data_IF_255967650521
#
_entry.id   IF_255967650521
#
_cell.length_a   1.000
_cell.length_b   1.000
_cell.length_c   1.000
_cell.angle_alpha   90.00
_cell.angle_beta   90.00
_cell.angle_gamma   90.00
#
_symmetry.space_group_name_H-M   'P 1'
#
loop_
_entity.id
_entity.type
_entity.pdbx_description
1 polymer ?
#
# COMPACT_ATOMS: atom_id res chain seq x y z
N UNK A 1 -22.46 -6.23 -62.69
CA UNK A 1 -21.82 -5.29 -61.78
C UNK A 1 -22.60 -5.41 -60.19
N UNK A 2 -23.08 -6.27 -59.90
CA UNK A 2 -23.60 -5.97 -58.75
C UNK A 2 -23.72 -7.30 -57.94
N UNK A 3 -23.10 -8.77 -58.03
CA UNK A 3 -22.69 -10.05 -57.55
C UNK A 3 -21.74 -9.70 -56.22
N UNK A 4 -20.69 -9.32 -56.66
CA UNK A 4 -19.00 -8.78 -55.87
C UNK A 4 -19.29 -8.03 -54.65
N UNK A 5 -20.32 -6.81 -54.68
CA UNK A 5 -20.48 -6.15 -53.30
C UNK A 5 -20.64 -6.24 -52.65
N UNK A 6 -22.18 -7.36 -52.47
CA UNK A 6 -22.71 -8.24 -51.16
C UNK A 6 -21.55 -9.18 -50.58
N UNK A 7 -20.86 -9.62 -51.20
CA UNK A 7 -19.76 -10.22 -50.16
C UNK A 7 -19.12 -10.18 -49.28
N UNK A 8 -18.60 -9.06 -49.55
CA UNK A 8 -17.16 -7.71 -48.99
C UNK A 8 -18.52 -7.13 -47.72
N UNK A 9 -19.26 -6.37 -48.18
CA UNK A 9 -19.83 -5.76 -46.85
C UNK A 9 -20.88 -6.89 -45.91
N UNK A 10 -20.88 -7.82 -46.24
CA UNK A 10 -21.63 -9.36 -45.14
C UNK A 10 -20.36 -9.57 -44.01
N UNK A 11 -19.11 -9.30 -44.51
CA UNK A 11 -17.81 -10.06 -44.06
C UNK A 11 -17.69 -9.00 -42.95
N UNK A 12 -17.51 -7.36 -43.45
CA UNK A 12 -16.78 -6.85 -42.37
C UNK A 12 -18.39 -6.03 -41.07
N UNK A 13 -19.63 -6.53 -41.13
CA UNK A 13 -20.09 -6.50 -40.74
C UNK A 13 -20.07 -7.58 -39.12
N UNK A 14 -20.15 -8.69 -39.73
CA UNK A 14 -19.93 -9.68 -38.23
C UNK A 14 -18.48 -9.26 -37.96
N UNK A 15 -17.42 -8.89 -38.37
CA UNK A 15 -16.12 -8.72 -37.45
C UNK A 15 -16.65 -7.74 -36.57
N UNK A 16 -17.01 -6.09 -37.48
CA UNK A 16 -17.63 -5.08 -36.48
C UNK A 16 -18.25 -5.61 -35.04
N UNK A 17 -19.31 -6.58 -34.83
CA UNK A 17 -19.99 -7.08 -34.28
C UNK A 17 -19.31 -8.20 -33.35
N UNK A 18 -18.25 -8.78 -33.77
CA UNK A 18 -17.55 -9.63 -33.04
C UNK A 18 -16.38 -8.78 -32.09
N UNK A 19 -16.27 -7.60 -32.41
CA UNK A 19 -15.19 -6.32 -32.02
C UNK A 19 -16.14 -5.80 -30.54
N UNK A 20 -16.81 -5.48 -31.12
CA UNK A 20 -17.87 -4.88 -30.04
C UNK A 20 -18.09 -5.44 -28.69
N UNK A 21 -18.34 -6.94 -29.12
CA UNK A 21 -18.80 -8.15 -27.98
C UNK A 21 -17.31 -8.46 -27.30
N UNK A 22 -16.64 -8.24 -27.44
CA UNK A 22 -14.86 -8.04 -26.63
C UNK A 22 -15.05 -6.80 -25.82
N UNK A 23 -15.16 -5.59 -26.04
CA UNK A 23 -15.46 -4.59 -24.78
C UNK A 23 -16.02 -4.72 -24.16
N UNK A 24 -17.15 -5.82 -23.95
CA UNK A 24 -18.41 -5.33 -23.05
C UNK A 24 -17.89 -6.47 -21.79
N UNK A 25 -16.96 -7.27 -21.87
CA UNK A 25 -16.28 -8.24 -21.21
C UNK A 25 -15.71 -8.11 -19.94
N UNK A 26 -15.37 -6.28 -20.19
CA UNK A 26 -14.17 -6.05 -19.36
C UNK A 26 -14.48 -5.86 -17.06
N UNK A 27 -15.92 -5.64 -17.18
CA UNK A 27 -16.65 -5.05 -15.77
C UNK A 27 -17.08 -5.62 -15.59
N UNK A 28 -17.05 -7.30 -15.39
CA UNK A 28 -18.26 -8.31 -14.72
C UNK A 28 -17.22 -9.30 -14.08
N UNK A 29 -16.13 -8.44 -13.44
CA UNK A 29 -16.07 -9.44 -12.32
C UNK A 29 -16.87 -9.03 -11.12
N UNK A 30 -17.63 -9.51 -11.09
CA UNK A 30 -18.29 -9.61 -9.77
C UNK A 30 -17.84 -11.25 -9.14
N UNK A 31 -16.54 -11.06 -9.15
CA UNK A 31 -15.69 -12.27 -8.51
C UNK A 31 -16.61 -12.72 -7.41
N UNK A 32 -16.56 -13.89 -6.55
CA UNK A 32 -17.34 -13.72 -5.22
C UNK A 32 -16.34 -13.60 -4.44
N UNK A 33 -16.49 -12.18 -3.86
CA UNK A 33 -15.06 -11.68 -3.03
C UNK A 33 -14.88 -12.75 -2.10
N UNK A 34 -13.68 -12.71 -1.71
CA UNK A 34 -13.57 -13.64 -0.43
C UNK A 34 -13.16 -12.72 0.75
N UNK A 35 -13.53 -13.84 1.34
CA UNK A 35 -13.21 -13.14 3.23
C UNK A 35 -12.01 -12.82 3.28
N UNK A 36 -10.89 -13.62 2.59
CA UNK A 36 -9.48 -13.72 2.53
C UNK A 36 -8.40 -13.67 1.05
N UNK A 37 -8.85 -12.73 0.03
CA UNK A 37 -7.70 -12.10 -0.68
C UNK A 37 -6.37 -12.49 -0.28
N UNK A 38 -5.86 -13.13 -1.84
CA UNK A 38 -4.60 -13.62 -1.44
C UNK A 38 -3.98 -12.56 -2.25
N UNK A 39 -2.53 -12.45 -2.08
CA UNK A 39 -1.93 -10.98 -3.34
C UNK A 39 -0.21 -11.49 -3.11
N UNK A 40 0.46 -11.23 -4.08
CA UNK A 40 1.80 -11.38 -4.26
C UNK A 40 2.73 -10.57 -4.32
N UNK A 41 3.58 -10.21 -3.24
CA UNK A 41 4.67 -9.34 -3.70
C UNK A 41 5.76 -9.68 -4.09
N UNK A 42 6.46 -8.76 -4.95
CA UNK A 42 7.95 -9.65 -5.05
C UNK A 42 8.70 -8.13 -5.24
N UNK A 43 9.74 -8.82 -3.95
CA UNK A 43 10.67 -7.40 -3.46
C UNK A 43 12.37 -7.74 -4.26
N UNK A 44 13.19 -6.75 -4.35
CA UNK A 44 14.24 -7.18 -4.82
C UNK A 44 15.20 -6.63 -3.99
N UNK A 45 16.26 -7.14 -3.85
CA UNK A 45 17.53 -6.47 -2.69
C UNK A 45 18.69 -6.89 -3.25
N UNK A 46 19.65 -6.53 -3.63
CA UNK A 46 21.21 -6.53 -3.66
C UNK A 46 21.00 -8.09 -5.07
N UNK A 47 20.20 -7.10 -6.19
CA UNK A 47 20.45 -8.39 -7.58
C UNK A 47 19.10 -9.69 -7.12
N UNK A 48 19.21 -9.94 -5.80
CA UNK A 48 18.13 -10.87 -5.45
C UNK A 48 16.88 -10.76 -5.61
N UNK A 49 15.93 -11.68 -6.06
CA UNK A 49 14.09 -11.68 -5.70
C UNK A 49 14.02 -12.44 -4.74
N UNK A 50 12.95 -11.62 -3.79
CA UNK A 50 12.24 -12.48 -2.79
C UNK A 50 10.38 -12.35 -3.29
N UNK A 51 10.15 -13.21 -3.05
CA UNK A 51 8.47 -13.10 -3.59
C UNK A 51 7.72 -13.95 -1.69
N UNK A 52 6.98 -13.14 -1.78
CA UNK A 52 6.01 -13.57 -0.47
C UNK A 52 4.74 -13.34 -1.21
N UNK A 53 3.77 -14.30 -0.57
CA UNK A 53 2.05 -14.25 -0.54
C UNK A 53 1.70 -14.16 0.19
N UNK A 54 0.79 -13.34 0.48
CA UNK A 54 -0.02 -12.77 1.82
C UNK A 54 -1.78 -13.69 1.63
N UNK A 55 -2.27 -13.63 2.74
CA UNK A 55 -3.88 -13.85 3.08
C UNK A 55 -4.01 -12.43 3.88
N UNK A 56 -4.55 -11.71 2.67
CA UNK A 56 -5.33 -10.57 3.45
C UNK A 56 -7.03 -10.88 4.55
N UNK A 57 -7.01 -9.81 5.32
CA UNK A 57 -8.15 -10.28 6.51
C UNK A 57 -9.79 -9.37 6.00
N UNK A 58 -9.94 -9.41 4.82
CA UNK A 58 -11.25 -8.22 4.63
C UNK A 58 -12.82 -8.81 5.26
N UNK A 59 -12.35 -9.84 5.93
CA UNK A 59 -13.57 -10.45 6.63
C UNK A 59 -13.06 -9.50 8.07
N UNK A 60 -12.37 -9.04 8.47
CA UNK A 60 -11.86 -8.05 9.73
C UNK A 60 -12.05 -6.52 9.67
N UNK A 61 -11.34 -6.23 8.54
CA UNK A 61 -10.28 -5.13 8.02
C UNK A 61 -11.11 -4.87 6.69
N UNK A 62 -12.66 -4.44 6.41
CA UNK A 62 -13.13 -4.74 4.78
C UNK A 62 -12.84 -3.94 4.32
N UNK A 63 -12.48 -2.73 4.71
CA UNK A 63 -12.23 -1.14 4.44
C UNK A 63 -10.51 -0.84 3.68
N UNK A 64 -9.98 -1.32 5.05
CA UNK A 64 -8.24 -1.33 4.58
C UNK A 64 -8.00 -2.10 3.58
N UNK A 65 -8.62 -3.75 3.25
CA UNK A 65 -8.18 -4.91 2.93
C UNK A 65 -9.32 -4.28 1.07
N UNK A 66 -10.25 -3.31 1.30
CA UNK A 66 -10.43 -2.89 -0.42
C UNK A 66 -9.42 -1.82 -0.72
N UNK A 67 -9.48 -0.84 -0.01
CA UNK A 67 -8.38 0.26 -0.32
C UNK A 67 -6.82 -0.41 -0.79
N UNK A 68 -6.41 -1.43 -0.18
CA UNK A 68 -5.06 -1.87 -0.65
C UNK A 68 -5.16 -2.70 -2.35
N UNK A 69 -6.35 -3.48 -1.94
CA UNK A 69 -6.60 -4.36 -3.72
C UNK A 69 -6.88 -2.81 -4.75
N UNK A 70 -7.30 -2.30 -4.44
CA UNK A 70 -7.47 -1.31 -5.69
C UNK A 70 -6.33 -0.25 -5.99
N UNK A 71 -5.45 0.11 -4.87
CA UNK A 71 -4.07 0.54 -4.86
C UNK A 71 -2.88 -0.75 -6.09
N UNK A 72 -3.46 -2.18 -5.76
CA UNK A 72 -2.46 -3.11 -6.57
C UNK A 72 -3.32 -3.40 -7.79
N UNK A 73 -4.28 -3.40 -7.82
CA UNK A 73 -5.33 -3.21 -9.29
C UNK A 73 -4.97 -2.49 -10.05
N UNK A 74 -4.44 -0.89 -9.58
CA UNK A 74 -4.02 0.19 -10.32
C UNK A 74 -2.21 0.15 -10.32
N UNK A 75 -1.73 -0.79 -10.20
CA UNK A 75 -0.30 -0.78 -10.08
C UNK A 75 0.01 -0.05 -9.20
N UNK A 76 0.34 0.15 -8.69
CA UNK A 76 0.67 1.94 -7.40
C UNK A 76 1.66 1.48 -6.93
N UNK A 77 2.09 0.31 -6.88
CA UNK A 77 3.09 -0.27 -5.30
C UNK A 77 4.29 -0.31 -6.87
N UNK A 78 4.33 -0.82 -7.99
CA UNK A 78 5.52 -1.52 -8.53
C UNK A 78 6.52 -0.38 -8.80
N UNK A 79 7.53 -0.53 -8.66
CA UNK A 79 8.72 0.42 -8.21
C UNK A 79 8.83 1.19 -6.79
N UNK A 80 7.59 1.05 -6.44
CA UNK A 80 8.12 1.61 -5.24
C UNK A 80 9.17 0.93 -4.37
N UNK A 81 9.38 1.70 -3.06
CA UNK A 81 10.72 0.93 -2.36
C UNK A 81 10.25 1.25 -0.89
N UNK A 82 10.97 0.56 0.00
CA UNK A 82 10.88 0.63 1.25
C UNK A 82 11.72 1.54 1.97
N UNK A 83 11.10 2.89 1.96
CA UNK A 83 11.89 4.17 2.34
C UNK A 83 11.77 4.51 3.53
N UNK A 84 12.02 3.42 4.52
CA UNK A 84 12.11 3.82 6.24
C UNK A 84 12.43 2.53 6.43
N UNK A 85 13.65 1.96 6.87
CA UNK A 85 13.83 0.76 7.58
C UNK A 85 14.40 0.78 8.93
N UNK A 86 12.93 0.71 9.52
CA UNK A 86 13.01 0.65 11.19
C UNK A 86 13.32 -0.45 11.91
N UNK A 87 13.48 -0.82 13.21
CA UNK A 87 13.55 -1.85 14.04
C UNK A 87 12.37 -2.41 13.84
N UNK A 88 11.26 -2.30 13.86
CA UNK A 88 10.13 -2.93 13.59
C UNK A 88 9.48 -3.48 12.53
N UNK A 89 9.57 -2.14 12.12
CA UNK A 89 8.64 -2.11 10.67
C UNK A 89 9.34 -1.53 8.97
N UNK A 90 9.05 -2.44 7.89
CA UNK A 90 9.86 -2.02 7.04
C UNK A 90 8.79 -1.08 6.34
N UNK A 91 9.02 -0.05 6.36
CA UNK A 91 7.82 1.13 5.57
C UNK A 91 7.72 1.02 4.57
N UNK A 92 7.29 1.14 3.14
CA UNK A 92 7.32 1.18 1.82
C UNK A 92 5.89 2.25 1.18
N UNK A 93 5.74 1.47 -0.05
CA UNK A 93 4.48 1.96 -0.72
C UNK A 93 3.94 3.86 -1.06
N UNK A 94 5.05 4.64 -0.81
CA UNK A 94 4.89 5.81 -1.20
C UNK A 94 5.63 6.55 -2.00
N UNK A 95 7.08 5.88 -2.28
CA UNK A 95 8.29 6.59 -2.98
C UNK A 95 8.96 5.42 -3.68
N UNK A 96 9.83 5.85 -4.38
CA UNK A 96 11.17 5.79 -5.83
C UNK A 96 11.99 5.95 -5.47
N UNK A 97 12.66 5.44 -5.92
CA UNK A 97 14.52 6.09 -6.23
C UNK A 97 14.10 6.55 -8.00
N UNK A 98 14.59 7.51 -8.10
CA UNK A 98 14.96 8.36 -9.45
C UNK A 98 16.09 7.72 -10.02
N UNK A 99 16.16 6.36 -11.73
CA UNK A 99 17.20 6.25 -12.32
C UNK A 99 17.94 6.86 -12.85
N UNK A 100 17.74 8.32 -12.52
CA UNK A 100 18.26 9.24 -13.22
C UNK A 100 19.28 10.70 -12.45
N UNK A 101 18.82 10.54 -10.83
CA UNK A 101 19.62 11.59 -10.13
C UNK A 101 20.37 10.28 -9.37
N UNK A 102 21.92 10.53 -9.24
CA UNK A 102 22.67 9.96 -8.09
C UNK A 102 23.07 9.21 -7.88
N UNK A 103 24.36 9.14 -7.37
CA UNK A 103 24.75 7.67 -6.69
C UNK A 103 24.48 7.13 -5.15
N UNK A 104 23.39 8.09 -4.92
CA UNK A 104 23.23 7.75 -3.18
C UNK A 104 22.05 7.58 -3.14
N UNK A 105 21.40 6.42 -2.61
CA UNK A 105 20.11 6.60 -2.44
C UNK A 105 19.38 7.22 -1.39
N UNK A 106 19.83 7.95 -0.81
CA UNK A 106 18.96 8.33 0.13
C UNK A 106 18.83 9.80 -0.03
N UNK A 107 19.97 10.22 -0.91
CA UNK A 107 19.26 11.58 -1.43
C UNK A 107 18.19 11.56 -2.90
N UNK A 108 18.25 10.18 -3.41
CA UNK A 108 17.49 10.21 -4.72
C UNK A 108 16.19 9.73 -4.46
N UNK A 109 15.27 9.68 -3.68
CA UNK A 109 14.41 9.09 -3.21
C UNK A 109 12.92 10.62 -3.19
N UNK A 110 12.29 9.99 -4.20
CA UNK A 110 10.52 10.69 -4.29
C UNK A 110 9.71 10.24 -3.94
N UNK A 111 8.97 11.35 -3.57
CA UNK A 111 7.11 10.85 -3.21
C UNK A 111 6.52 10.66 -4.86
N UNK A 112 5.72 9.72 -4.42
CA UNK A 112 4.32 9.22 -5.25
C UNK A 112 3.28 9.89 -5.28
N UNK A 113 3.09 10.88 -4.26
CA UNK A 113 2.25 11.48 -4.18
C UNK A 113 0.78 12.30 -4.80
N UNK A 114 1.63 13.01 -5.74
CA UNK A 114 1.10 13.26 -6.97
C UNK A 114 0.35 11.77 -7.94
N UNK A 115 0.74 10.85 -8.33
CA UNK A 115 -0.15 9.96 -8.78
C UNK A 115 -0.57 9.09 -7.86
N UNK A 116 -0.53 8.98 -6.34
CA UNK A 116 -1.56 8.75 -5.33
C UNK A 116 -2.51 9.65 -5.60
N UNK A 117 -2.77 10.76 -5.70
CA UNK A 117 -4.24 11.71 -5.80
C UNK A 117 -4.71 11.88 -7.22
N UNK A 118 -4.27 11.25 -7.92
CA UNK A 118 -4.98 11.31 -9.39
C UNK A 118 -5.82 9.76 -9.38
N UNK A 119 -5.57 8.86 -8.10
CA UNK A 119 -6.45 7.97 -8.15
C UNK A 119 -7.45 7.85 -7.92
N UNK A 120 -8.77 7.56 -8.60
CA UNK A 120 -9.96 7.10 -8.14
C UNK A 120 -10.21 5.89 -7.27
N UNK A 121 -9.90 6.13 -5.79
CA UNK A 121 -10.26 4.88 -5.38
C UNK A 121 -11.83 5.04 -4.57
N UNK A 122 -12.22 4.29 -3.93
CA UNK A 122 -13.19 4.12 -3.06
C UNK A 122 -13.19 5.18 -1.80
N UNK A 123 -14.03 6.18 -1.56
CA UNK A 123 -14.21 6.67 -0.13
C UNK A 123 -14.78 6.01 0.84
N UNK A 124 -14.07 6.74 2.12
CA UNK A 124 -14.66 6.01 3.79
C UNK A 124 -14.29 7.54 4.01
N UNK A 125 -13.45 8.42 4.06
CA UNK A 125 -13.16 9.94 4.63
C UNK A 125 -13.83 10.94 3.81
N UNK A 126 -14.39 11.89 4.84
CA UNK A 126 -14.63 13.37 4.40
C UNK A 126 -14.73 13.98 5.15
N UNK A 127 -14.62 15.61 4.65
CA UNK A 127 -14.39 16.79 5.23
C UNK A 127 -16.35 16.88 6.51
N UNK A 128 -17.03 16.71 5.91
CA UNK A 128 -17.78 17.03 6.39
C UNK A 128 -19.25 15.50 6.40
N UNK A 129 -20.03 15.72 7.18
CA UNK A 129 -21.38 14.49 7.30
C UNK A 129 -22.33 14.56 6.08
N UNK A 130 -22.27 15.33 4.99
CA UNK A 130 -22.91 15.73 3.99
C UNK A 130 -22.03 15.03 3.20
N UNK A 131 -20.84 14.92 2.76
CA UNK A 131 -20.03 14.15 2.13
C UNK A 131 -19.56 14.98 1.27
N UNK A 132 -19.30 16.29 1.24
CA UNK A 132 -19.06 17.55 0.47
C UNK A 132 -17.86 17.17 -0.71
N UNK A 133 -16.97 17.09 0.57
CA UNK A 133 -15.58 16.86 -0.02
C UNK A 133 -14.63 15.18 0.54
N UNK A 134 -14.80 14.44 -0.38
CA UNK A 134 -14.07 13.33 -0.17
C UNK A 134 -12.35 13.72 0.17
N UNK A 135 -12.15 12.69 0.65
CA UNK A 135 -10.64 12.63 1.06
C UNK A 135 -10.04 11.20 0.40
N UNK A 136 -8.60 11.31 -0.21
CA UNK A 136 -8.04 9.89 -0.65
C UNK A 136 -7.63 9.46 0.50
N UNK A 137 -8.21 9.32 1.45
CA UNK A 137 -7.71 8.37 2.63
C UNK A 137 -8.57 7.38 3.17
N UNK A 138 -8.22 6.53 3.58
CA UNK A 138 -8.94 5.53 4.69
C UNK A 138 -9.66 5.32 5.92
N UNK A 139 -10.26 4.73 6.66
CA UNK A 139 -10.77 4.51 7.52
C UNK A 139 -9.88 3.91 8.58
N UNK A 140 -9.83 4.44 9.87
CA UNK A 140 -8.62 3.22 10.47
C UNK A 140 -9.23 2.37 11.29
N UNK A 141 -9.39 0.91 10.48
CA UNK A 141 -9.67 -0.19 11.21
C UNK A 141 -8.87 -0.52 12.05
N UNK A 142 -8.59 -0.05 13.41
CA UNK A 142 -7.79 0.28 14.52
C UNK A 142 -8.47 0.32 15.67
N UNK A 143 -8.10 -0.45 17.32
CA UNK A 143 -9.03 0.19 18.29
C UNK A 143 -8.52 2.10 18.94
N UNK A 144 -7.42 2.42 18.14
CA UNK A 144 -7.33 3.46 18.96
C UNK A 144 -7.97 4.66 17.98
N UNK A 145 -8.13 3.98 16.93
CA UNK A 145 -9.11 5.02 16.50
C UNK A 145 -10.92 5.09 16.62
N UNK A 146 -11.54 4.38 17.86
CA UNK A 146 -12.43 4.45 18.76
C UNK A 146 -13.26 3.52 17.56
N UNK A 147 -14.29 2.84 18.16
CA UNK A 147 -15.30 2.05 17.86
C UNK A 147 -15.59 1.27 16.69
N UNK A 148 -14.18 1.04 16.66
CA UNK A 148 -13.59 -0.02 15.72
C UNK A 148 -13.41 -1.35 16.80
N UNK A 149 -13.72 -2.35 16.80
CA UNK A 149 -13.49 -3.94 17.18
C UNK A 149 -13.68 -4.90 16.44
N UNK A 150 -13.26 -6.06 16.55
CA UNK A 150 -12.91 -7.02 16.05
C UNK A 150 -12.70 -7.97 17.53
N UNK A 151 -14.63 -8.15 17.58
CA UNK A 151 -14.35 -9.19 18.97
C UNK A 151 -14.40 -10.57 18.81
N UNK A 152 -13.46 -11.38 17.93
CA UNK A 152 -13.20 -12.79 17.96
C UNK A 152 -11.75 -12.75 16.82
N UNK A 153 -10.52 -13.14 17.88
CA UNK A 153 -9.19 -13.14 17.59
C UNK A 153 -9.09 -11.85 16.58
N UNK A 154 -8.35 -11.05 16.79
CA UNK A 154 -8.38 -9.60 16.13
C UNK A 154 -6.60 -10.33 15.54
N UNK A 155 -6.87 -9.81 14.78
CA UNK A 155 -5.27 -10.34 13.80
C UNK A 155 -3.81 -8.96 14.76
N UNK A 156 -2.95 -9.70 15.26
CA UNK A 156 -1.44 -9.12 15.49
C UNK A 156 -0.51 -9.00 14.38
N UNK A 157 0.39 -9.21 14.66
CA UNK A 157 1.68 -9.15 13.67
C UNK A 157 2.28 -10.47 14.42
N UNK A 158 2.78 -10.74 13.22
CA UNK A 158 3.74 -11.99 13.50
C UNK A 158 4.96 -11.12 12.46
N UNK A 159 6.25 -11.65 12.03
CA UNK A 159 7.03 -11.85 11.18
C UNK A 159 6.96 -11.59 9.76
N UNK A 160 6.85 -10.50 9.27
CA UNK A 160 6.17 -10.23 8.22
C UNK A 160 4.57 -10.06 7.64
N UNK A 161 3.88 -9.72 8.85
CA UNK A 161 2.31 -9.17 8.93
C UNK A 161 2.54 -7.76 7.87
N UNK A 162 1.57 -7.88 7.11
CA UNK A 162 1.70 -6.58 6.84
C UNK A 162 0.19 -6.04 7.25
N UNK A 163 1.04 -4.75 7.62
CA UNK A 163 -0.72 -3.27 7.88
C UNK A 163 0.13 -2.06 7.40
N UNK A 164 -1.66 -1.68 8.12
CA UNK A 164 -1.70 0.55 6.91
C UNK A 164 -0.65 0.54 8.18
N UNK A 165 0.27 2.09 7.28
CA UNK A 165 0.89 2.93 8.05
C UNK A 165 0.70 4.60 7.84
N UNK A 166 0.97 5.00 8.51
CA UNK A 166 1.08 7.04 8.38
C UNK A 166 1.85 7.56 9.37
N UNK A 167 2.24 8.48 8.55
CA UNK A 167 3.35 9.54 9.63
C UNK A 167 2.71 11.05 10.04
N UNK A 168 1.26 10.89 9.75
CA UNK A 168 0.68 11.84 10.56
C UNK A 168 0.46 11.91 11.82
N UNK A 169 0.90 13.45 12.05
CA UNK A 169 1.12 12.76 13.83
C UNK A 169 -0.01 13.22 14.60
N UNK A 170 -0.65 12.53 15.71
CA UNK A 170 -0.74 12.33 16.78
C UNK A 170 -1.73 13.80 17.24
N UNK A 171 -2.83 13.90 16.68
CA UNK A 171 -3.71 15.57 16.78
C UNK A 171 -5.03 15.53 16.68
N UNK A 172 -5.53 15.24 17.71
CA UNK A 172 -7.25 15.05 17.45
C UNK A 172 -8.29 15.89 17.81
N UNK A 173 -7.57 16.77 17.79
CA UNK A 173 -8.51 18.34 17.82
C UNK A 173 -9.39 18.46 16.27
N UNK A 174 -8.59 18.25 14.99
CA UNK A 174 -9.22 17.85 13.86
C UNK A 174 -9.72 16.74 13.07
N UNK A 175 -10.93 16.90 12.87
CA UNK A 175 -12.20 15.83 12.62
C UNK A 175 -12.33 15.59 11.44
N UNK A 176 -12.98 14.46 10.91
CA UNK A 176 -13.55 14.55 9.64
C UNK A 176 -14.43 13.17 9.67
N UNK A 177 -15.44 13.14 9.22
CA UNK A 177 -16.17 12.25 8.95
C UNK A 177 -15.82 11.24 8.04
N UNK A 178 -16.25 9.40 8.54
CA UNK A 178 -15.62 8.42 8.38
C UNK A 178 -17.26 7.42 8.20
N UNK A 179 -16.84 6.75 7.27
CA UNK A 179 -17.94 5.39 7.25
C UNK A 179 -17.29 4.49 7.67
N UNK A 180 -18.05 3.73 9.07
CA UNK A 180 -17.78 2.51 9.34
C UNK A 180 -18.10 1.72 8.84
N UNK A 181 -17.27 0.59 9.13
CA UNK A 181 -17.20 -1.06 8.18
C UNK A 181 -18.52 -2.04 8.34
N UNK A 182 -18.57 -1.90 10.36
CA UNK A 182 -19.31 -2.58 10.76
C UNK A 182 -20.97 -2.59 9.75
N UNK A 183 -21.91 -0.98 10.09
CA UNK A 183 -22.77 -0.97 9.83
C UNK A 183 -23.16 0.43 8.80
N UNK A 184 -21.87 1.40 8.39
CA UNK A 184 -21.92 1.89 7.36
C UNK A 184 -22.18 3.33 7.74
N UNK A 185 -22.39 3.42 9.03
CA UNK A 185 -22.74 4.72 9.67
C UNK A 185 -21.28 5.47 9.34
N UNK A 186 -21.96 7.02 9.09
CA UNK A 186 -21.39 8.64 8.76
C UNK A 186 -21.11 8.87 10.38
N UNK A 187 -19.92 8.69 10.86
CA UNK A 187 -19.03 9.27 12.95
C UNK A 187 -18.02 10.49 12.18
N UNK A 188 -17.67 10.86 12.89
CA UNK A 188 -17.03 11.79 13.01
C UNK A 188 -15.91 11.52 14.05
N UNK A 189 -14.28 11.19 13.54
CA UNK A 189 -13.46 11.21 13.86
C UNK A 189 -12.15 11.88 13.50
N UNK A 190 -11.16 11.56 14.68
CA UNK A 190 -9.80 12.35 14.47
C UNK A 190 -9.06 11.97 13.01
N UNK A 191 -8.32 13.02 12.13
CA UNK A 191 -8.10 13.27 11.45
C UNK A 191 -6.81 12.14 10.82
N UNK A 192 -6.02 12.39 12.08
CA UNK A 192 -4.81 11.35 12.39
C UNK A 192 -4.66 10.00 12.25
N UNK A 193 -5.95 9.47 12.64
CA UNK A 193 -6.25 7.95 12.61
C UNK A 193 -7.10 7.68 11.37
N UNK A 194 -6.93 8.21 10.36
CA UNK A 194 -8.17 8.25 9.19
C UNK A 194 -7.20 8.96 7.91
N UNK A 195 -5.74 8.92 8.42
CA UNK A 195 -5.15 9.92 7.38
C UNK A 195 -3.88 8.57 6.33
N UNK A 196 -4.25 7.53 6.90
CA UNK A 196 -3.91 6.55 5.68
C UNK A 196 -4.16 6.54 4.32
N UNK A 197 -2.84 6.95 3.36
CA UNK A 197 -2.75 7.20 2.11
C UNK A 197 -2.32 5.60 1.80
N UNK A 198 -1.03 5.06 0.98
CA UNK A 198 -0.66 3.87 0.49
C UNK A 198 0.36 3.23 1.18
N UNK A 199 0.79 3.84 2.04
CA UNK A 199 2.21 3.41 3.19
C UNK A 199 1.84 2.56 3.43
N UNK A 200 1.98 1.32 3.58
CA UNK A 200 2.28 0.30 4.18
C UNK A 200 3.95 -0.32 5.48
N UNK A 201 3.47 -1.35 6.24
CA UNK A 201 4.45 -1.96 6.51
C UNK A 201 4.48 -2.81 6.65
N UNK A 202 5.55 -4.20 6.84
CA UNK A 202 5.97 -5.25 6.85
C UNK A 202 6.44 -5.15 8.22
N UNK A 203 5.63 -6.16 8.76
CA UNK A 203 6.27 -5.77 10.35
C UNK A 203 7.40 -7.07 10.46
N UNK A 204 8.47 -6.89 11.07
CA UNK A 204 9.95 -7.13 12.08
C UNK A 204 9.51 -7.49 13.72
N UNK A 205 8.41 -7.23 14.00
CA UNK A 205 8.22 -7.44 14.96
C UNK A 205 6.92 -8.50 15.56
N UNK A 206 6.52 -9.10 16.63
CA UNK A 206 5.49 -9.35 16.78
C UNK A 206 4.16 -9.09 17.75
N UNK A 207 4.78 -7.58 18.37
CA UNK A 207 4.07 -6.89 18.88
C UNK A 207 3.15 -5.72 18.25
N UNK A 208 1.62 -6.16 18.05
CA UNK A 208 0.81 -4.57 17.54
C UNK A 208 0.71 -3.32 18.23
N UNK A 209 0.85 -2.56 17.28
CA UNK A 209 0.40 -1.30 17.76
C UNK A 209 -1.03 -0.68 17.70
N UNK A 210 -1.59 -0.59 19.01
CA UNK A 210 -3.06 0.19 18.71
C UNK A 210 -3.51 1.39 17.93
N UNK A 211 -2.59 1.83 17.22
CA UNK A 211 -2.53 3.11 15.72
C UNK A 211 -2.76 2.23 14.72
N UNK A 212 -2.14 1.34 14.18
CA UNK A 212 -2.06 1.11 12.86
C UNK A 212 -2.81 -0.54 13.10
N UNK A 213 -3.73 -0.64 11.32
CA UNK A 213 -4.40 -2.04 10.96
C UNK A 213 -3.70 -2.87 10.57
N UNK A 214 -3.12 -4.30 10.87
CA UNK A 214 -2.55 -5.36 10.51
C UNK A 214 -3.60 -5.98 10.01
N UNK A 215 -3.15 -6.09 8.61
CA UNK A 215 -4.57 -6.65 8.01
C UNK A 215 -4.06 -8.04 6.94
N UNK A 216 -2.75 -8.08 6.87
CA UNK A 216 -2.43 -9.57 6.30
C UNK A 216 -1.19 -10.34 6.97
N UNK A 217 -1.29 -11.59 6.19
CA UNK A 217 -0.20 -12.56 6.88
C UNK A 217 0.82 -12.95 5.92
N UNK A 218 1.69 -13.54 5.97
CA UNK A 218 2.62 -14.22 5.11
C UNK A 218 1.68 -15.62 4.88
N UNK A 219 1.44 -16.24 4.03
CA UNK A 219 0.42 -17.31 3.71
C UNK A 219 0.81 -18.41 3.43
N UNK A 220 2.08 -18.69 3.58
CA UNK A 220 2.47 -19.86 3.74
C UNK A 220 4.51 -20.08 4.60
N UNK A 221 4.51 -21.35 4.40
CA UNK A 221 5.86 -21.31 4.98
C UNK A 221 6.89 -20.61 4.30
N UNK A 222 7.14 -20.97 2.71
CA UNK A 222 7.79 -20.60 1.47
C UNK A 222 7.83 -18.93 2.04
N UNK A 223 7.10 -18.58 2.04
CA UNK A 223 6.98 -16.82 1.89
C UNK A 223 7.69 -16.31 3.59
N UNK A 224 7.49 -17.15 4.39
CA UNK A 224 8.16 -16.61 5.80
C UNK A 224 9.35 -17.11 5.36
N UNK A 225 9.79 -18.15 5.08
CA UNK A 225 11.37 -18.47 4.48
C UNK A 225 12.51 -17.30 3.90
N UNK A 226 11.17 -16.98 2.44
CA UNK A 226 12.08 -15.46 1.36
C UNK A 226 12.00 -14.67 2.46
N UNK A 227 11.06 -14.34 3.60
CA UNK A 227 10.81 -13.06 3.74
C UNK A 227 12.41 -13.09 4.91
N UNK A 228 12.06 -14.46 5.64
CA UNK A 228 13.54 -14.64 6.25
C UNK A 228 14.97 -14.60 6.04
N UNK A 229 15.13 -14.82 4.74
CA UNK A 229 16.09 -15.13 3.64
C UNK A 229 16.27 -13.36 2.52
N UNK A 230 15.67 -12.26 2.81
CA UNK A 230 15.41 -11.23 2.72
C UNK A 230 16.11 -10.39 3.55
N UNK A 231 15.95 -10.69 5.01
CA UNK A 231 16.40 -10.02 6.30
C UNK A 231 17.38 -10.54 6.41
N UNK A 232 18.53 -11.45 6.19
CA UNK A 232 19.34 -12.28 6.53
C UNK A 232 20.37 -11.77 5.28
N UNK A 233 19.61 -11.35 4.15
CA UNK A 233 20.62 -11.00 2.84
C UNK A 233 21.12 -9.33 3.35
N UNK A 234 19.88 -8.36 3.83
CA UNK A 234 20.56 -7.46 4.45
C UNK A 234 21.03 -7.15 5.61
N UNK A 235 21.05 -8.35 6.37
CA UNK A 235 21.80 -8.69 7.51
C UNK A 235 23.31 -8.88 6.80
N UNK A 236 23.68 -9.66 6.02
CA UNK A 236 24.70 -9.92 5.63
C UNK A 236 25.54 -8.57 4.96
N UNK A 237 24.99 -8.13 3.93
CA UNK A 237 25.03 -6.47 3.51
C UNK A 237 25.80 -5.60 4.61
N UNK A 238 24.91 -5.92 5.41
CA UNK A 238 25.14 -4.60 6.61
C UNK A 238 26.84 -4.91 7.26
N UNK A 239 26.75 -5.90 7.49
CA UNK A 239 28.01 -6.57 7.69
C UNK A 239 29.16 -6.65 7.36
N UNK A 240 29.05 -6.72 5.37
CA UNK A 240 30.08 -6.45 4.83
C UNK A 240 30.21 -5.04 4.68
N UNK A 241 29.26 -4.12 4.86
CA UNK A 241 29.94 -2.45 4.79
C UNK A 241 30.67 -2.27 5.85
N UNK A 242 30.30 -2.78 6.63
CA UNK A 242 30.88 -3.03 8.25
C UNK A 242 32.44 -3.28 8.25
N UNK A 243 32.62 -4.34 8.02
CA UNK A 243 33.88 -4.53 7.72
C UNK A 243 34.48 -3.88 6.51
N UNK A 244 34.08 -3.72 5.55
CA UNK A 244 34.96 -2.85 4.53
C UNK A 244 35.35 -1.40 4.53
N UNK A 245 34.42 -0.59 6.20
CA UNK A 245 34.60 0.54 6.49
C UNK A 245 35.18 0.92 7.33
N UNK A 246 36.42 2.30 7.21
CA UNK A 246 37.15 2.51 8.54
C UNK A 246 36.34 3.59 8.84
N UNK A 247 35.15 3.74 9.11
CA UNK A 247 34.37 4.27 10.22
C UNK A 247 32.52 3.23 9.98
N UNK A 248 32.49 4.06 11.50
CA UNK A 248 30.91 3.12 11.69
C UNK A 248 30.01 3.13 10.79
N UNK A 249 30.10 2.12 9.76
CA UNK A 249 29.12 1.92 8.57
C UNK A 249 27.63 1.73 8.64
N UNK A 250 26.41 2.02 8.50
CA UNK A 250 24.60 2.07 8.64
C UNK A 250 24.44 1.43 7.54
N UNK A 251 23.84 0.76 7.54
CA UNK A 251 22.55 0.08 6.34
C UNK A 251 21.71 1.26 6.18
N UNK A 252 21.53 2.17 6.65
CA UNK A 252 20.49 2.84 6.90
C UNK A 252 21.21 4.47 6.96
N UNK A 253 20.76 5.84 6.21
CA UNK A 253 20.91 6.83 6.75
C UNK A 253 19.14 7.56 6.78
N UNK A 254 19.59 8.41 8.13
CA UNK A 254 18.78 8.93 8.55
C UNK A 254 18.42 10.28 7.85
N UNK A 255 17.25 10.65 7.89
CA UNK A 255 16.80 11.84 6.71
C UNK A 255 15.50 12.39 7.29
N UNK A 256 14.92 13.58 7.80
CA UNK A 256 13.90 14.29 8.26
C UNK A 256 13.50 14.71 6.52
N UNK A 257 12.16 14.36 6.06
CA UNK A 257 11.36 14.65 5.40
C UNK A 257 10.26 15.52 5.74
N UNK A 258 10.07 16.06 4.98
CA UNK A 258 8.97 17.31 4.68
C UNK A 258 7.64 16.64 4.46
N UNK A 259 6.78 16.23 4.87
CA UNK A 259 5.37 15.42 4.32
C UNK A 259 3.88 16.73 4.34
N UNK A 260 4.01 17.16 3.20
CA UNK A 260 2.69 17.74 2.43
C UNK A 260 2.02 16.82 2.58
N UNK A 261 0.21 17.44 3.89
CA UNK A 261 -1.03 16.76 4.16
C UNK A 261 -1.93 18.23 4.31
N UNK A 262 -2.80 18.23 2.64
CA UNK A 262 -3.61 19.55 2.55
C UNK A 262 -4.64 18.90 3.78
N UNK A 263 -4.77 18.13 4.41
CA UNK A 263 -5.86 17.76 5.26
C UNK A 263 -5.49 17.92 6.86
N UNK A 264 -4.16 18.15 6.62
CA UNK A 264 -3.38 18.30 8.41
C UNK A 264 -4.03 19.45 9.01
N UNK A 265 -4.09 20.34 8.48
CA UNK A 265 -4.77 21.83 8.87
C UNK A 265 -5.80 22.44 8.64
N UNK A 266 -6.58 23.12 8.93
CA UNK A 266 -7.71 23.53 8.09
C UNK A 266 -7.48 24.57 6.98
N UNK A 267 -6.10 24.70 6.66
CA UNK A 267 -6.02 25.53 5.27
C UNK A 267 -4.87 24.83 4.75
N UNK A 268 -4.74 23.49 4.98
CA UNK A 268 -3.35 22.76 4.56
C UNK A 268 -2.13 22.98 5.25
N UNK A 269 -1.23 21.59 5.93
CA UNK A 269 0.34 21.93 6.67
C UNK A 269 1.13 20.82 5.86
N UNK A 270 1.88 20.86 6.77
CA UNK A 270 3.45 19.70 6.23
C UNK A 270 3.15 19.63 8.10
N UNK A 271 4.33 18.25 7.70
CA UNK A 271 5.39 18.23 9.31
C UNK A 271 6.34 16.93 8.97
N UNK A 272 7.19 16.70 9.69
CA UNK A 272 8.50 16.19 9.50
C UNK A 272 8.36 14.95 10.31
N UNK A 273 8.56 14.36 9.31
CA UNK A 273 9.11 13.08 9.49
C UNK A 273 10.50 12.37 9.44
N UNK A 274 10.85 11.75 10.51
CA UNK A 274 12.74 11.01 9.91
C UNK A 274 12.00 9.33 9.42
N UNK A 275 13.29 9.21 8.27
CA UNK A 275 13.31 7.95 7.71
C UNK A 275 14.74 7.49 7.94
N UNK A 276 14.85 6.07 7.95
CA UNK A 276 16.02 5.40 8.24
C UNK A 276 16.17 5.04 6.49
N UNK A 277 16.79 5.49 5.70
CA UNK A 277 16.75 5.40 4.46
C UNK A 277 18.04 4.37 3.73
N UNK A 278 17.68 2.92 2.90
CA UNK A 278 18.78 2.48 2.78
C UNK A 278 19.34 2.59 2.41
N UNK A 279 20.49 2.19 1.84
CA UNK A 279 21.68 2.59 1.64
C UNK A 279 22.04 1.65 0.06
N UNK A 280 21.35 0.73 0.22
CA UNK A 280 21.08 -0.25 -0.80
C UNK A 280 19.56 -0.27 -0.96
N UNK A 281 19.41 0.14 -2.22
CA UNK A 281 17.13 -0.24 -2.75
C UNK A 281 16.71 -1.13 -1.93
N UNK A 282 16.01 -1.79 -1.11
CA UNK A 282 15.16 -2.64 -1.77
C UNK A 282 13.52 -2.45 -1.68
N UNK A 283 13.36 -2.40 -3.53
CA UNK A 283 12.86 -2.53 -4.50
C UNK A 283 11.11 -3.10 -4.45
N UNK A 284 9.76 -2.82 -4.44
CA UNK A 284 8.79 -3.45 -4.64
C UNK A 284 8.62 -3.05 -5.96
N UNK A 285 9.36 -4.67 -6.92
CA UNK A 285 8.97 -4.62 -8.13
C UNK A 285 7.72 -5.00 -9.09
N UNK A 286 6.86 -5.47 -8.09
CA UNK A 286 5.83 -5.79 -8.30
C UNK A 286 4.75 -6.47 -7.48
N UNK A 287 3.33 -5.78 -7.01
CA UNK A 287 2.42 -6.40 -6.55
C UNK A 287 1.14 -6.85 -7.42
N UNK A 288 0.38 -7.97 -7.30
CA UNK A 288 -0.21 -8.69 -7.52
C UNK A 288 -1.52 -9.30 -6.86
N UNK A 289 -3.21 -8.94 -6.83
CA UNK A 289 -4.10 -9.99 -6.53
C UNK A 289 -3.48 -11.04 -6.95
N UNK A 290 -3.83 -12.59 -6.39
CA UNK A 290 -3.84 -13.66 -6.62
C UNK A 290 -5.04 -14.57 -6.77
N UNK A 291 -6.10 -13.95 -5.77
CA UNK A 291 -7.22 -14.49 -5.20
C UNK A 291 -8.24 -13.03 -4.69
N UNK A 292 -9.38 -13.27 -5.05
CA UNK A 292 -10.59 -12.33 -5.18
C UNK A 292 -11.69 -12.55 -3.71
#
# INVERSE_FOLDING_TARGET
MAKSLRSFASKFAAVLFAALLFVAALFMFTGCETKRPEITVKIQFNGESYTLEYKLYRNMYPQTVAHYIELIEKKFYDGTVIHDYQTNYLVGGGYYYDENVGTDPADDILSKEDEYDALNLSKSVWSDADKTTAYNTVYGEFSANGGFEVTNNPLTNEIGSLGAYYYTPARTAQKVWVKTSRNGDIVERPYCYNSTTSLFYISNTTTSDENYCTFGVLKNSKSKDAFSDLLAAIEEYTTNLSENSEDEASFTEEKDMTIYDEYWEADGGSYTATFNIPVEPIVITSVRVTKY
#
